data_IF_776033146191
#
_entry.id   IF_776033146191
#
_cell.length_a   1.000
_cell.length_b   1.000
_cell.length_c   1.000
_cell.angle_alpha   90.00
_cell.angle_beta   90.00
_cell.angle_gamma   90.00
#
_symmetry.space_group_name_H-M   'P 1'
#
loop_
_entity.id
_entity.type
_entity.pdbx_description
1 polymer ?
#
# COMPACT_ATOMS: atom_id res chain seq x y z
N UNK A 1 37.38 -34.34 -34.50
CA UNK A 1 36.81 -32.84 -35.63
C UNK A 1 36.09 -32.23 -34.19
N UNK A 2 37.21 -31.55 -33.83
CA UNK A 2 37.49 -30.73 -32.75
C UNK A 2 36.58 -28.82 -32.49
N UNK A 3 35.55 -28.90 -32.76
CA UNK A 3 35.24 -27.26 -32.43
C UNK A 3 35.55 -26.50 -31.62
N UNK A 4 36.49 -25.46 -32.01
CA UNK A 4 37.31 -24.47 -31.15
C UNK A 4 35.70 -23.22 -30.83
N UNK A 5 35.32 -23.58 -30.03
CA UNK A 5 34.91 -22.13 -29.83
C UNK A 5 35.70 -20.53 -29.38
N UNK A 6 35.49 -19.85 -30.69
CA UNK A 6 36.06 -18.52 -30.33
C UNK A 6 35.35 -17.50 -29.86
N UNK A 7 36.08 -17.45 -28.24
CA UNK A 7 35.56 -16.39 -27.74
C UNK A 7 36.11 -14.95 -27.66
N UNK A 8 35.57 -14.11 -28.65
CA UNK A 8 36.37 -12.77 -29.55
C UNK A 8 35.41 -12.17 -29.56
N UNK A 9 34.98 -10.95 -28.68
CA UNK A 9 35.15 -9.26 -29.01
C UNK A 9 34.88 -8.95 -27.47
N UNK A 10 36.37 -8.39 -27.01
CA UNK A 10 36.70 -7.71 -26.18
C UNK A 10 36.14 -6.33 -26.04
N UNK A 11 34.57 -5.93 -25.37
CA UNK A 11 34.51 -4.36 -25.02
C UNK A 11 35.53 -3.46 -25.15
N UNK A 12 35.86 -2.97 -26.82
CA UNK A 12 36.57 -1.55 -26.48
C UNK A 12 37.14 -0.88 -24.79
N UNK A 13 37.97 -0.75 -24.29
CA UNK A 13 38.08 -0.01 -22.99
C UNK A 13 37.63 1.56 -23.02
N UNK A 14 37.46 1.81 -24.42
CA UNK A 14 36.58 3.20 -24.75
C UNK A 14 35.06 3.21 -24.56
N UNK A 15 34.27 2.01 -24.87
CA UNK A 15 32.68 1.25 -24.62
C UNK A 15 32.86 1.44 -22.72
N UNK A 16 33.77 1.11 -22.35
CA UNK A 16 33.59 0.80 -20.74
C UNK A 16 33.91 1.65 -20.20
N UNK A 17 34.96 2.90 -20.49
CA UNK A 17 35.09 4.33 -19.73
C UNK A 17 33.43 5.09 -20.27
N UNK A 18 33.27 4.94 -21.40
CA UNK A 18 32.03 5.73 -21.49
C UNK A 18 30.60 5.21 -20.75
N UNK A 19 30.11 3.96 -20.71
CA UNK A 19 29.79 3.40 -19.96
C UNK A 19 29.22 3.68 -18.26
N UNK A 20 31.16 3.76 -17.74
CA UNK A 20 30.92 4.36 -16.18
C UNK A 20 30.91 5.92 -16.18
N UNK A 21 31.12 6.34 -17.46
CA UNK A 21 30.92 8.00 -17.33
C UNK A 21 29.84 8.26 -17.38
N UNK A 22 29.05 7.37 -18.32
CA UNK A 22 27.44 7.57 -18.24
C UNK A 22 26.82 6.88 -16.91
N UNK A 23 27.42 6.14 -16.07
CA UNK A 23 26.78 5.95 -14.91
C UNK A 23 27.13 7.06 -13.55
N UNK A 24 28.42 7.57 -14.06
CA UNK A 24 28.80 8.22 -13.27
C UNK A 24 28.22 10.00 -13.29
N UNK A 25 27.98 10.50 -14.58
CA UNK A 25 26.73 11.50 -14.93
C UNK A 25 25.57 10.80 -14.40
N UNK A 26 24.71 9.53 -14.54
CA UNK A 26 23.62 9.64 -14.12
C UNK A 26 23.97 9.25 -12.83
N UNK A 27 24.70 9.08 -12.30
CA UNK A 27 25.22 8.89 -10.25
C UNK A 27 24.85 10.55 -9.61
N UNK A 28 25.67 10.96 -10.39
CA UNK A 28 25.65 12.55 -9.99
C UNK A 28 24.20 13.59 -10.07
N UNK A 29 23.53 13.33 -11.79
CA UNK A 29 22.36 13.96 -11.52
C UNK A 29 21.15 13.28 -10.36
N UNK A 30 21.32 11.87 -10.43
CA UNK A 30 20.49 11.52 -8.86
C UNK A 30 21.59 10.95 -8.02
N UNK A 31 22.09 12.42 -6.76
CA UNK A 31 22.32 12.09 -5.83
C UNK A 31 22.08 10.98 -4.93
N UNK A 32 22.25 10.23 -4.69
CA UNK A 32 22.29 9.22 -3.68
C UNK A 32 21.40 9.85 -2.73
N UNK A 33 19.78 10.02 -2.69
CA UNK A 33 19.12 10.51 -1.64
C UNK A 33 20.05 9.91 -0.54
N UNK A 34 20.36 11.09 0.49
CA UNK A 34 20.89 10.51 1.90
C UNK A 34 19.14 9.87 2.64
N UNK A 35 19.84 8.80 3.25
CA UNK A 35 18.79 8.21 3.69
C UNK A 35 18.07 8.84 4.70
N UNK A 36 18.07 10.30 4.98
CA UNK A 36 17.30 11.08 5.63
C UNK A 36 15.67 10.41 5.90
N UNK A 37 15.58 9.89 7.06
CA UNK A 37 14.43 9.35 7.12
C UNK A 37 13.55 11.01 6.85
N UNK A 38 12.53 10.55 5.69
CA UNK A 38 12.00 11.61 5.20
C UNK A 38 10.44 10.92 5.98
N UNK A 39 10.11 12.12 6.83
CA UNK A 39 8.63 11.48 7.63
C UNK A 39 7.18 12.33 7.05
N UNK A 40 6.26 12.02 6.79
CA UNK A 40 5.00 12.49 7.19
C UNK A 40 4.90 13.22 8.53
N UNK A 41 4.80 14.59 8.82
CA UNK A 41 4.49 15.39 10.13
C UNK A 41 2.88 16.29 9.75
N UNK A 42 2.37 16.24 10.89
CA UNK A 42 1.16 16.82 11.35
C UNK A 42 1.38 17.97 10.68
N UNK A 43 2.44 18.55 10.64
CA UNK A 43 3.08 20.01 10.23
C UNK A 43 2.56 20.36 8.13
N UNK A 44 3.06 18.36 7.69
CA UNK A 44 2.76 18.79 6.60
C UNK A 44 1.43 20.00 5.87
N UNK A 45 0.51 19.76 6.49
CA UNK A 45 -0.84 20.63 6.15
C UNK A 45 -0.72 21.53 6.28
N UNK A 46 0.34 22.15 7.08
CA UNK A 46 0.58 24.07 7.65
C UNK A 46 1.65 24.85 6.71
N UNK A 47 2.00 23.71 5.84
CA UNK A 47 2.49 24.62 4.46
C UNK A 47 1.70 25.62 3.71
N UNK A 48 0.57 26.37 3.85
CA UNK A 48 -0.29 26.90 3.78
C UNK A 48 -0.84 26.49 2.36
N UNK A 49 -0.71 25.12 2.10
CA UNK A 49 -1.56 24.49 1.16
C UNK A 49 -2.76 25.30 0.74
N UNK A 50 -3.45 25.48 -0.26
CA UNK A 50 -5.22 26.00 -0.09
C UNK A 50 -5.41 24.81 0.08
N UNK A 51 -6.21 24.90 1.43
CA UNK A 51 -7.37 24.06 2.37
C UNK A 51 -8.27 23.39 0.98
N UNK A 52 -8.52 23.82 -0.04
CA UNK A 52 -9.17 23.53 -1.45
C UNK A 52 -8.38 23.06 -2.58
N UNK A 53 -6.82 23.21 -2.25
CA UNK A 53 -5.83 22.22 -2.94
C UNK A 53 -5.85 20.84 -2.91
N UNK A 54 -6.16 20.66 -1.90
CA UNK A 54 -6.13 18.60 -1.60
C UNK A 54 -7.52 18.10 -2.26
N UNK A 55 -8.27 18.61 -2.60
CA UNK A 55 -9.40 17.73 -3.59
C UNK A 55 -9.30 19.09 -4.91
N UNK A 56 -8.35 18.51 -5.29
CA UNK A 56 -8.08 19.26 -7.02
C UNK A 56 -9.56 18.45 -8.31
N UNK A 57 -10.43 18.20 -7.47
CA UNK A 57 -11.90 18.03 -7.82
C UNK A 57 -12.23 18.28 -9.63
N UNK A 58 -11.23 17.37 -9.98
CA UNK A 58 -11.39 17.40 -11.66
C UNK A 58 -10.53 18.69 -12.38
N UNK A 59 -10.58 19.45 -11.60
CA UNK A 59 -9.79 21.19 -12.11
C UNK A 59 -8.72 21.20 -12.78
N UNK A 60 -8.20 20.52 -14.37
CA UNK A 60 -6.87 20.16 -14.21
C UNK A 60 -6.18 21.38 -13.98
N UNK A 61 -6.76 22.56 -15.00
CA UNK A 61 -5.95 24.02 -14.84
C UNK A 61 -5.31 24.16 -13.62
N UNK A 62 -6.15 23.90 -12.10
CA UNK A 62 -5.81 24.32 -10.87
C UNK A 62 -4.46 23.53 -10.91
N UNK A 63 -4.39 22.51 -10.57
CA UNK A 63 -3.39 21.61 -10.58
C UNK A 63 -2.52 21.49 -11.02
N UNK A 64 -1.95 22.20 -12.50
CA UNK A 64 -0.93 22.27 -13.34
C UNK A 64 -0.48 23.62 -12.74
N UNK A 65 -1.31 24.60 -12.12
CA UNK A 65 -0.95 26.01 -11.95
C UNK A 65 -0.13 25.88 -10.38
N UNK A 66 -0.58 24.62 -9.70
CA UNK A 66 -0.05 24.68 -8.44
C UNK A 66 1.41 23.77 -8.80
N UNK A 67 1.40 22.77 -9.37
CA UNK A 67 2.75 22.50 -9.90
C UNK A 67 3.94 23.09 -10.56
N UNK A 68 3.45 24.39 -10.55
CA UNK A 68 4.31 25.51 -10.83
C UNK A 68 4.65 26.45 -9.98
N UNK A 69 4.19 25.94 -8.61
CA UNK A 69 3.83 27.33 -7.78
C UNK A 69 5.22 27.14 -6.85
N UNK A 70 5.79 28.01 -6.25
CA UNK A 70 6.86 27.99 -5.00
C UNK A 70 6.36 27.10 -3.80
N UNK A 71 4.92 26.99 -3.64
CA UNK A 71 4.58 26.26 -2.59
C UNK A 71 4.80 24.60 -2.50
N UNK A 72 4.85 23.82 -4.53
CA UNK A 72 4.91 22.72 -4.19
C UNK A 72 6.12 23.06 -4.13
N UNK A 73 7.10 23.48 -5.16
CA UNK A 73 8.55 23.26 -4.87
C UNK A 73 8.95 23.52 -3.21
N UNK A 74 8.72 24.11 -2.49
CA UNK A 74 8.98 23.86 -0.98
C UNK A 74 8.53 22.78 -0.47
N UNK A 75 7.12 22.46 -0.58
CA UNK A 75 6.70 21.02 -0.62
C UNK A 75 7.49 19.67 -0.83
N UNK A 76 7.64 19.47 -1.84
CA UNK A 76 8.58 18.69 -2.93
C UNK A 76 9.41 18.45 -1.98
N UNK A 77 10.62 19.47 -1.98
CA UNK A 77 11.84 19.95 -1.13
C UNK A 77 11.65 19.02 0.28
N UNK A 78 10.70 19.82 1.10
CA UNK A 78 10.97 19.26 2.40
C UNK A 78 10.88 17.86 2.20
N UNK A 79 10.10 17.32 1.34
CA UNK A 79 10.21 15.56 1.60
C UNK A 79 11.21 14.83 0.48
N UNK A 80 12.41 15.75 0.27
CA UNK A 80 13.42 15.48 -0.44
C UNK A 80 13.14 15.20 -2.12
N UNK A 81 12.07 15.54 -2.82
CA UNK A 81 11.72 15.16 -4.11
C UNK A 81 11.91 17.04 -4.62
N UNK A 82 11.95 16.69 -6.04
CA UNK A 82 11.72 17.55 -7.27
C UNK A 82 10.08 17.49 -7.26
N UNK A 83 9.36 18.61 -7.91
CA UNK A 83 8.16 18.42 -8.41
C UNK A 83 7.85 17.60 -9.09
N UNK A 84 6.70 16.87 -9.65
CA UNK A 84 6.80 15.90 -10.65
C UNK A 84 5.82 16.95 -12.00
N UNK A 85 6.93 16.28 -12.92
CA UNK A 85 6.55 17.06 -14.50
C UNK A 85 6.02 16.30 -15.45
N UNK A 86 4.49 16.70 -15.53
CA UNK A 86 3.75 15.52 -16.38
C UNK A 86 4.26 15.77 -17.93
N UNK A 87 3.91 14.86 -18.29
CA UNK A 87 4.36 14.07 -19.95
C UNK A 87 3.37 14.88 -21.07
N UNK A 88 2.17 15.50 -20.34
CA UNK A 88 1.59 16.31 -21.80
C UNK A 88 0.84 17.35 -20.03
N UNK A 89 0.72 18.31 -20.71
CA UNK A 89 0.08 19.45 -20.22
C UNK A 89 -1.67 19.09 -19.85
N UNK A 90 -2.11 18.17 -20.38
CA UNK A 90 -3.74 18.59 -20.41
C UNK A 90 -4.29 17.80 -19.37
N UNK A 91 -3.67 17.29 -18.26
CA UNK A 91 -4.24 16.55 -17.04
C UNK A 91 -3.23 16.31 -15.76
N UNK A 92 -4.46 16.08 -14.63
CA UNK A 92 -4.01 15.73 -13.41
C UNK A 92 -3.25 14.37 -13.61
N UNK A 93 -1.61 14.41 -12.42
CA UNK A 93 -1.79 12.90 -11.99
C UNK A 93 -2.48 11.96 -11.50
N UNK A 94 -3.10 11.07 -12.27
CA UNK A 94 -3.88 10.09 -10.90
C UNK A 94 -3.11 9.32 -10.14
N UNK A 95 -3.53 8.78 -9.01
CA UNK A 95 -3.60 7.70 -8.13
C UNK A 95 -4.26 6.28 -7.53
N UNK A 96 -3.53 5.45 -8.63
CA UNK A 96 -4.19 4.17 -9.05
C UNK A 96 -4.06 3.23 -7.11
N UNK A 97 -5.41 3.16 -6.46
CA UNK A 97 -5.12 2.56 -5.46
C UNK A 97 -5.43 0.85 -5.27
N UNK A 98 -4.24 0.34 -5.39
CA UNK A 98 -4.47 -1.40 -5.55
C UNK A 98 -4.63 -1.71 -3.99
N UNK A 99 -5.41 -2.74 -3.36
CA UNK A 99 -5.50 -3.26 -2.87
C UNK A 99 -6.88 -4.41 -2.51
N UNK A 100 -5.70 -5.46 -1.72
CA UNK A 100 -6.85 -6.82 -1.48
C UNK A 100 -7.48 -6.86 -0.22
N UNK A 101 -8.96 -8.03 -0.64
CA UNK A 101 -9.82 -7.73 0.81
C UNK A 101 -10.29 -9.26 0.37
N UNK A 102 -10.33 -9.99 1.84
CA UNK A 102 -10.51 -10.92 1.77
C UNK A 102 -12.23 -11.10 2.54
N UNK A 103 -12.49 -10.83 3.87
CA UNK A 103 -13.56 -10.29 4.56
C UNK A 103 -13.62 -9.04 5.25
N UNK A 104 -12.30 -8.13 5.17
CA UNK A 104 -12.73 -7.28 5.96
C UNK A 104 -13.41 -6.05 5.53
N UNK A 105 -14.56 -5.74 5.31
CA UNK A 105 -15.64 -4.80 4.65
C UNK A 105 -15.66 -3.44 5.57
N UNK A 106 -15.33 -3.90 6.95
CA UNK A 106 -14.74 -1.98 7.64
C UNK A 106 -13.64 -1.75 7.31
N UNK A 107 -12.45 -2.56 6.73
CA UNK A 107 -11.30 -1.85 6.73
C UNK A 107 -11.13 -1.56 5.60
N UNK A 108 -12.25 -2.03 4.52
CA UNK A 108 -12.58 -1.23 3.29
C UNK A 108 -13.23 0.06 3.30
N UNK A 109 -14.27 0.29 4.12
CA UNK A 109 -14.61 1.48 3.77
C UNK A 109 -14.26 2.37 4.95
N UNK A 110 -13.43 2.60 5.62
CA UNK A 110 -12.98 3.12 6.59
C UNK A 110 -11.37 3.91 5.67
N UNK A 111 -10.88 2.55 4.35
CA UNK A 111 -9.98 3.46 3.38
C UNK A 111 -10.83 4.07 2.72
N UNK A 112 -11.58 3.46 1.83
CA UNK A 112 -12.16 4.27 1.04
C UNK A 112 -12.73 5.75 1.38
N UNK A 113 -13.27 5.97 2.64
CA UNK A 113 -13.86 7.21 3.37
C UNK A 113 -12.34 8.02 3.66
N UNK A 114 -11.45 7.24 4.20
CA UNK A 114 -10.26 8.73 4.49
C UNK A 114 -9.30 8.72 2.98
N UNK A 115 -9.30 8.12 2.43
CA UNK A 115 -8.45 8.65 1.20
C UNK A 115 -9.54 8.50 -0.32
N UNK A 116 -10.65 8.71 -0.09
CA UNK A 116 -11.47 8.92 -1.38
C UNK A 116 -11.48 10.21 -1.78
N UNK A 117 -11.02 11.70 -1.24
CA UNK A 117 -10.86 12.98 -1.82
C UNK A 117 -8.66 12.61 -2.75
N UNK A 118 -8.41 11.88 -2.36
CA UNK A 118 -7.10 11.41 -2.50
C UNK A 118 -6.97 10.83 -3.69
N UNK A 119 -7.73 9.57 -3.79
CA UNK A 119 -7.99 9.11 -4.85
C UNK A 119 -8.42 8.84 -6.08
N UNK A 120 -7.69 8.71 -7.25
CA UNK A 120 -8.89 8.71 -8.29
C UNK A 120 -9.35 7.69 -8.80
N UNK A 121 -8.80 6.18 -8.40
CA UNK A 121 -9.54 4.68 -8.67
C UNK A 121 -8.90 3.65 -7.62
N UNK A 122 -10.05 3.21 -6.74
CA UNK A 122 -9.62 1.81 -6.63
C UNK A 122 -9.85 0.69 -7.08
N UNK A 123 -8.80 0.04 -7.29
CA UNK A 123 -9.17 -1.04 -7.84
C UNK A 123 -8.83 -2.50 -7.28
N UNK A 124 -9.85 -3.21 -7.48
CA UNK A 124 -10.44 -4.63 -6.17
C UNK A 124 -10.29 -5.35 -7.31
N UNK A 125 -9.65 -6.38 -6.58
CA UNK A 125 -9.70 -7.68 -7.38
C UNK A 125 -9.94 -8.83 -6.24
N UNK A 126 -11.20 -9.53 -6.14
CA UNK A 126 -11.83 -10.66 -5.11
C UNK A 126 -11.89 -11.71 -6.15
N UNK A 127 -10.97 -13.18 -5.25
CA UNK A 127 -10.75 -14.07 -4.98
C UNK A 127 -12.59 -15.09 -4.90
N UNK A 128 -12.67 -15.96 -5.57
CA UNK A 128 -13.41 -17.12 -5.19
C UNK A 128 -12.80 -18.05 -4.30
N UNK A 129 -11.57 -17.66 -4.14
CA UNK A 129 -10.82 -18.95 -3.11
C UNK A 129 -9.87 -18.11 -2.44
N UNK A 130 -9.17 -19.01 -1.06
CA UNK A 130 -8.44 -18.43 -0.05
C UNK A 130 -7.13 -18.72 -0.81
N UNK A 131 -6.34 -17.93 0.55
CA UNK A 131 -4.77 -17.74 -0.39
C UNK A 131 -4.51 -19.23 0.09
N UNK A 132 -5.14 -19.73 0.72
CA UNK A 132 -5.30 -21.75 0.93
C UNK A 132 -5.58 -22.69 -0.24
N UNK A 133 -6.48 -21.86 -1.02
CA UNK A 133 -6.96 -22.67 -1.85
C UNK A 133 -8.23 -23.11 -1.74
N UNK A 134 -8.80 -22.92 -0.78
CA UNK A 134 -10.32 -23.24 -0.62
C UNK A 134 -10.98 -21.88 -0.99
N UNK A 135 -11.97 -22.75 -1.44
CA UNK A 135 -13.51 -22.10 -1.78
C UNK A 135 -14.34 -21.05 -1.07
N UNK A 136 -14.25 -19.78 -1.36
CA UNK A 136 -15.00 -18.57 -0.38
C UNK A 136 -15.91 -17.51 -1.07
N UNK A 137 -16.99 -17.31 -0.35
CA UNK A 137 -18.04 -16.28 -1.27
C UNK A 137 -17.27 -15.43 -1.32
N UNK A 138 -17.67 -14.86 -2.23
CA UNK A 138 -17.19 -13.08 -2.90
C UNK A 138 -18.05 -12.16 -2.15
N UNK A 139 -17.05 -12.02 -1.50
CA UNK A 139 -17.93 -11.13 0.24
C UNK A 139 -18.14 -9.44 -0.24
N UNK A 140 -17.31 -8.89 -0.99
CA UNK A 140 -17.05 -7.72 -1.70
C UNK A 140 -18.45 -7.48 -2.70
N UNK A 141 -18.52 -8.68 -3.57
CA UNK A 141 -19.86 -8.28 -4.71
C UNK A 141 -21.05 -8.53 -3.74
N UNK A 142 -21.47 -9.24 -2.52
CA UNK A 142 -22.35 -9.90 -2.01
C UNK A 142 -22.68 -8.80 -1.30
N UNK A 143 -21.43 -7.54 -0.59
CA UNK A 143 -22.09 -6.55 0.17
C UNK A 143 -21.55 -5.29 -0.54
N UNK A 144 -21.88 -5.47 -2.13
CA UNK A 144 -21.71 -4.01 -3.06
C UNK A 144 -22.58 -2.64 -2.54
N UNK A 145 -23.48 -3.05 -2.44
CA UNK A 145 -24.58 -1.77 -1.75
C UNK A 145 -23.89 -0.96 -0.74
N UNK A 146 -23.47 -1.48 -0.10
CA UNK A 146 -22.28 -1.21 1.31
C UNK A 146 -21.24 0.16 0.61
N UNK A 147 -21.35 0.28 -0.35
CA UNK A 147 -20.15 1.13 -0.90
C UNK A 147 -20.70 1.97 -1.68
N UNK A 148 -21.81 2.17 -1.68
CA UNK A 148 -22.69 2.85 -3.05
C UNK A 148 -22.15 4.17 -2.88
N UNK A 149 -21.76 4.85 -1.52
CA UNK A 149 -21.21 6.05 -2.14
C UNK A 149 -19.80 6.08 -2.60
N UNK A 150 -19.06 4.83 -3.04
CA UNK A 150 -17.95 5.33 -3.87
C UNK A 150 -18.03 4.35 -4.94
N UNK A 151 -19.03 3.82 -5.40
CA UNK A 151 -18.86 3.43 -7.09
C UNK A 151 -18.34 4.29 -8.14
N UNK A 152 -18.07 5.21 -7.87
CA UNK A 152 -17.88 6.20 -9.33
C UNK A 152 -16.18 5.84 -9.16
N UNK A 153 -15.67 6.11 -8.07
CA UNK A 153 -13.67 5.84 -8.28
C UNK A 153 -13.84 4.11 -7.89
N UNK A 154 -15.00 2.95 -7.93
CA UNK A 154 -14.56 1.72 -7.62
C UNK A 154 -14.29 1.12 -8.92
N UNK A 155 -13.40 0.17 -8.61
CA UNK A 155 -13.10 -0.95 -9.84
C UNK A 155 -12.97 -2.22 -9.39
N UNK A 156 -13.78 -2.88 -9.56
CA UNK A 156 -13.91 -4.34 -9.27
C UNK A 156 -13.78 -5.29 -10.40
N UNK A 157 -13.13 -6.48 -9.92
CA UNK A 157 -12.44 -7.66 -10.68
C UNK A 157 -12.51 -8.68 -10.27
N UNK A 158 -13.62 -9.86 -10.91
CA UNK A 158 -13.56 -10.94 -10.00
C UNK A 158 -12.12 -12.00 -10.90
N UNK A 159 -10.89 -12.24 -9.57
CA UNK A 159 -9.66 -12.91 -10.27
C UNK A 159 -10.41 -14.00 -11.08
N UNK A 160 -9.49 -13.77 -12.36
CA UNK A 160 -9.23 -15.09 -13.45
C UNK A 160 -8.14 -15.98 -13.46
N UNK A 161 -8.67 -17.08 -12.83
CA UNK A 161 -7.40 -18.03 -12.93
C UNK A 161 -7.10 -18.80 -14.09
N UNK A 162 -5.79 -18.18 -14.37
CA UNK A 162 -4.49 -18.69 -15.78
C UNK A 162 -4.80 -20.45 -15.96
N UNK A 163 -5.33 -20.72 -16.99
CA UNK A 163 -5.49 -22.15 -17.73
C UNK A 163 -4.23 -23.26 -17.12
N UNK A 164 -3.24 -22.18 -17.08
CA UNK A 164 -1.73 -21.99 -16.64
C UNK A 164 -1.13 -22.63 -15.15
N UNK A 165 -2.26 -21.92 -14.42
CA UNK A 165 -2.18 -21.99 -12.65
C UNK A 165 -2.29 -23.28 -12.27
N UNK A 166 -1.10 -23.66 -11.85
CA UNK A 166 -0.80 -24.87 -10.84
C UNK A 166 0.04 -24.13 -9.43
N UNK A 167 -0.73 -24.09 -8.77
CA UNK A 167 -0.28 -23.29 -7.26
C UNK A 167 0.57 -24.39 -6.70
N UNK A 168 1.67 -24.51 -5.65
CA UNK A 168 2.33 -25.36 -5.25
C UNK A 168 2.32 -24.56 -3.48
N UNK A 169 2.33 -23.57 -3.49
CA UNK A 169 1.83 -22.62 -2.11
C UNK A 169 1.34 -21.59 -1.89
N UNK A 170 0.27 -21.08 -0.59
CA UNK A 170 -0.60 -20.48 -0.55
C UNK A 170 -0.24 -18.84 -1.01
N UNK A 171 1.51 -18.83 -1.27
CA UNK A 171 1.94 -17.47 -1.49
C UNK A 171 1.94 -17.18 -2.88
N UNK A 172 1.05 -18.33 -3.96
CA UNK A 172 1.22 -18.25 -5.21
C UNK A 172 0.11 -17.79 -5.66
N UNK A 173 -1.14 -17.83 -4.72
CA UNK A 173 -2.54 -17.50 -4.70
C UNK A 173 -2.39 -16.17 -4.36
N UNK A 174 -1.38 -15.64 -3.55
CA UNK A 174 -1.51 -14.73 -3.42
C UNK A 174 -0.82 -13.15 -4.46
N UNK A 175 0.18 -13.82 -5.16
CA UNK A 175 1.01 -12.91 -6.02
C UNK A 175 -0.14 -13.24 -7.09
N UNK A 176 -0.77 -14.34 -7.55
CA UNK A 176 -1.55 -14.21 -8.53
C UNK A 176 -2.86 -13.12 -8.28
N UNK A 177 -3.52 -12.95 -7.14
CA UNK A 177 -4.09 -11.86 -6.78
C UNK A 177 -3.67 -10.33 -7.07
N UNK A 178 -2.40 -10.34 -6.09
CA UNK A 178 -2.11 -8.99 -6.06
C UNK A 178 -1.61 -8.57 -7.42
N UNK A 179 -1.05 -9.56 -8.60
CA UNK A 179 -0.74 -9.01 -10.17
C UNK A 179 -1.57 -8.66 -10.69
N UNK A 180 -3.00 -9.65 -10.65
CA UNK A 180 -4.08 -9.37 -11.22
C UNK A 180 -5.10 -8.39 -11.00
N UNK A 181 -4.73 -7.39 -10.27
CA UNK A 181 -5.02 -5.60 -9.72
C UNK A 181 -4.24 -5.19 -11.11
N UNK A 182 -3.19 -5.44 -11.32
CA UNK A 182 -2.29 -4.66 -12.75
C UNK A 182 -2.82 -5.55 -14.31
N UNK A 183 -2.39 -6.66 -14.14
CA UNK A 183 -2.37 -7.58 -15.17
C UNK A 183 -3.73 -7.86 -15.98
N UNK A 184 -4.90 -8.15 -14.79
CA UNK A 184 -6.01 -8.30 -15.50
C UNK A 184 -7.44 -6.95 -15.62
N UNK A 185 -6.79 -5.80 -14.77
CA UNK A 185 -7.58 -5.11 -14.61
C UNK A 185 -7.28 -3.53 -15.41
N UNK A 186 -5.78 -3.51 -15.51
CA UNK A 186 -5.22 -2.15 -16.30
C UNK A 186 -5.21 -2.56 -18.02
N UNK A 187 -4.91 -3.43 -18.31
CA UNK A 187 -5.63 -3.04 -19.70
C UNK A 187 -7.30 -2.89 -20.47
N UNK A 188 -8.02 -3.18 -19.16
CA UNK A 188 -9.66 -2.82 -19.44
C UNK A 188 -9.94 -1.37 -19.33
N UNK A 189 -8.97 -0.52 -18.96
CA UNK A 189 -9.50 0.57 -18.25
C UNK A 189 -9.26 1.53 -19.91
N UNK A 190 -10.12 1.97 -19.67
CA UNK A 190 -10.53 3.08 -21.05
C UNK A 190 -10.80 4.60 -20.55
N UNK A 191 -10.31 5.54 -21.22
CA UNK A 191 -11.14 6.44 -21.41
C UNK A 191 -10.68 7.78 -20.11
N UNK A 192 -11.48 8.14 -18.98
CA UNK A 192 -10.63 8.80 -18.31
C UNK A 192 -9.92 7.84 -16.72
N UNK A 193 -10.39 6.47 -16.95
CA UNK A 193 -9.87 5.57 -16.27
C UNK A 193 -8.21 5.33 -16.70
N UNK A 194 -7.64 5.43 -18.37
CA UNK A 194 -7.27 4.42 -18.63
C UNK A 194 -5.72 5.71 -18.00
N UNK A 195 -4.77 4.82 -17.21
CA UNK A 195 -3.46 5.42 -16.97
C UNK A 195 -2.85 5.85 -18.67
N UNK A 196 -1.50 6.85 -17.75
CA UNK A 196 -0.62 7.70 -18.19
C UNK A 196 0.78 7.63 -17.89
N UNK A 197 1.81 7.61 -18.34
CA UNK A 197 2.91 7.62 -17.83
C UNK A 197 3.36 8.90 -17.12
N UNK A 198 3.84 8.19 -16.05
CA UNK A 198 3.62 8.75 -14.42
C UNK A 198 2.80 8.87 -13.51
N UNK A 199 1.55 8.02 -13.58
CA UNK A 199 0.29 8.17 -12.92
C UNK A 199 0.86 7.26 -11.93
N UNK A 200 0.02 7.31 -10.49
CA UNK A 200 1.13 6.52 -9.42
C UNK A 200 0.26 5.44 -9.34
N UNK A 201 0.78 4.45 -9.01
CA UNK A 201 -0.03 3.08 -8.31
C UNK A 201 0.69 2.85 -6.82
N UNK A 202 -0.35 2.79 -5.90
CA UNK A 202 -0.08 2.04 -4.81
C UNK A 202 -0.60 1.17 -4.71
N UNK A 203 0.16 -0.05 -4.05
CA UNK A 203 0.15 -1.61 -3.76
C UNK A 203 0.23 -1.53 -2.58
N UNK A 204 -1.04 -2.03 -1.41
CA UNK A 204 -1.43 -2.06 -0.77
C UNK A 204 -2.04 -3.43 -0.10
N UNK A 205 -2.37 -4.07 1.13
CA UNK A 205 -3.05 -4.93 1.98
C UNK A 205 -4.19 -3.33 2.18
N UNK A 206 -5.57 -4.24 2.43
CA UNK A 206 -6.65 -3.17 2.62
C UNK A 206 -6.54 -2.71 4.27
N UNK A 207 -5.50 -3.04 5.11
CA UNK A 207 -5.36 -2.73 6.30
C UNK A 207 -4.35 -1.75 6.62
N UNK A 208 -4.01 -1.28 5.42
CA UNK A 208 -2.47 -0.68 4.92
C UNK A 208 -2.95 1.24 4.25
N UNK A 209 -3.45 1.68 5.54
CA UNK A 209 -3.90 2.70 4.76
C UNK A 209 -2.81 4.06 4.20
N UNK A 210 -2.96 4.81 3.31
CA UNK A 210 -2.29 5.98 3.37
C UNK A 210 -2.77 6.96 4.25
N UNK A 211 -1.76 7.81 4.70
CA UNK A 211 -2.61 9.42 5.16
C UNK A 211 -2.43 9.64 4.11
N UNK A 212 -3.69 11.04 4.33
CA UNK A 212 -3.95 11.95 3.14
C UNK A 212 -2.82 12.65 2.39
N UNK A 213 -1.77 13.16 3.53
CA UNK A 213 -0.92 13.93 3.40
C UNK A 213 0.26 13.41 2.12
N UNK A 214 0.10 11.75 2.68
CA UNK A 214 1.20 10.96 1.69
C UNK A 214 1.19 10.79 0.05
N UNK A 215 -0.59 10.89 -0.04
CA UNK A 215 -1.43 11.26 -1.58
C UNK A 215 -0.85 11.61 -2.08
N UNK A 216 -1.15 13.14 -1.17
CA UNK A 216 -0.18 14.89 -1.78
C UNK A 216 0.70 14.86 -2.16
N UNK A 217 1.95 14.33 -1.60
CA UNK A 217 3.52 13.98 -1.98
C UNK A 217 3.05 13.19 -3.25
N UNK A 218 3.01 11.64 -2.65
CA UNK A 218 2.71 10.79 -4.22
C UNK A 218 2.00 11.80 -5.44
N UNK A 219 1.38 12.66 -5.43
CA UNK A 219 0.06 13.04 -6.70
C UNK A 219 1.70 14.27 -6.81
N UNK A 220 1.77 15.23 -6.41
CA UNK A 220 2.99 16.45 -6.50
C UNK A 220 3.94 16.06 -6.90
N UNK A 221 4.99 15.28 -6.28
CA UNK A 221 6.08 15.01 -6.57
C UNK A 221 6.92 13.89 -6.93
N UNK A 222 7.78 14.18 -7.65
CA UNK A 222 9.03 13.14 -8.35
C UNK A 222 9.43 12.21 -6.97
N UNK A 223 9.21 11.40 -6.99
CA UNK A 223 9.52 10.18 -6.37
C UNK A 223 10.40 8.68 -7.07
N UNK A 224 11.16 7.98 -5.92
CA UNK A 224 12.04 7.07 -6.63
C UNK A 224 10.88 5.99 -7.42
N UNK A 225 11.26 4.77 -8.08
CA UNK A 225 10.11 4.04 -8.88
C UNK A 225 9.89 3.11 -7.84
N UNK A 226 10.86 2.89 -6.47
CA UNK A 226 10.20 1.67 -5.51
C UNK A 226 10.04 2.58 -4.27
N UNK A 227 9.44 2.89 -4.11
CA UNK A 227 9.00 4.00 -2.57
C UNK A 227 7.82 3.03 -1.36
N UNK A 228 8.92 2.91 -0.74
CA UNK A 228 7.81 2.13 0.41
C UNK A 228 7.73 3.07 1.55
N UNK A 229 6.50 3.02 1.59
CA UNK A 229 5.54 4.53 2.53
C UNK A 229 5.31 3.56 3.97
N UNK A 230 6.66 3.86 4.92
CA UNK A 230 6.79 3.23 6.21
C UNK A 230 5.10 3.85 7.25
N UNK A 231 4.78 2.21 7.66
CA UNK A 231 3.56 2.83 8.47
C UNK A 231 3.60 2.59 9.87
N UNK A 232 3.14 3.75 10.67
CA UNK A 232 2.73 3.23 12.09
C UNK A 232 2.48 2.19 12.15
N UNK A 233 2.71 1.05 12.75
CA UNK A 233 2.21 -0.45 13.07
C UNK A 233 1.79 -0.52 14.48
N UNK A 234 0.42 -0.72 14.20
CA UNK A 234 -0.61 -1.30 15.34
C UNK A 234 -1.28 -2.66 15.26
N UNK A 235 -1.72 -3.21 16.34
CA UNK A 235 -1.88 -4.40 16.44
C UNK A 235 -3.06 -4.79 17.58
N UNK A 236 -4.13 -5.42 17.34
CA UNK A 236 -5.83 -5.12 17.19
C UNK A 236 -6.42 -4.30 17.81
N UNK A 237 -6.05 -3.07 18.11
CA UNK A 237 -6.60 -1.91 17.72
C UNK A 237 -5.83 -0.86 17.83
N UNK A 238 -5.76 0.59 17.35
CA UNK A 238 -4.92 1.67 18.15
C UNK A 238 -4.73 2.18 18.80
N UNK A 239 -4.75 0.97 20.25
CA UNK A 239 -4.57 1.14 21.36
C UNK A 239 -3.18 0.36 21.39
N UNK A 240 -2.76 -0.29 20.36
CA UNK A 240 -1.07 -1.07 20.90
C UNK A 240 -0.64 -0.26 19.67
N UNK A 241 0.90 0.35 20.20
CA UNK A 241 1.72 0.64 18.81
C UNK A 241 3.19 -0.43 19.25
N UNK A 242 3.29 -0.86 18.04
CA UNK A 242 4.60 -1.38 18.15
C UNK A 242 5.83 -0.76 18.16
N UNK A 243 6.59 -1.32 18.87
CA UNK A 243 7.70 -0.99 20.04
C UNK A 243 9.16 -0.77 18.71
N UNK A 244 8.87 -1.80 18.02
CA UNK A 244 10.10 -1.88 16.76
C UNK A 244 9.75 -0.94 15.76
N UNK A 245 10.45 -1.15 14.68
CA UNK A 245 10.52 -0.23 13.40
C UNK A 245 9.15 -0.19 12.69
N UNK A 246 9.01 0.92 11.89
CA UNK A 246 7.52 1.17 11.27
C UNK A 246 7.66 -0.25 10.24
N UNK A 247 6.26 -0.42 9.76
CA UNK A 247 5.95 -1.43 8.93
C UNK A 247 6.63 -1.06 7.61
N UNK A 248 7.25 -2.06 6.50
CA UNK A 248 7.64 -1.96 5.71
C UNK A 248 6.62 -1.59 4.84
N UNK A 249 5.70 -1.73 4.46
CA UNK A 249 4.31 -1.47 3.80
C UNK A 249 3.94 0.12 3.78
N UNK A 250 2.52 0.09 2.72
CA UNK A 250 2.61 -0.16 1.21
C UNK A 250 4.18 0.14 0.74
N UNK A 251 3.44 -0.20 -0.84
CA UNK A 251 4.64 0.41 -1.60
C UNK A 251 3.56 1.43 -2.94
N UNK A 252 4.20 2.35 -3.49
CA UNK A 252 4.44 3.49 -4.29
C UNK A 252 5.33 3.17 -5.77
N UNK A 253 4.46 3.16 -6.78
CA UNK A 253 4.80 3.21 -8.02
C UNK A 253 4.61 4.19 -8.86
N UNK A 254 5.02 4.37 -10.26
CA UNK A 254 4.04 5.16 -11.47
C UNK A 254 4.30 4.42 -12.55
N UNK A 255 3.62 4.59 -13.01
CA UNK A 255 3.09 3.87 -14.35
C UNK A 255 3.91 4.16 -15.60
N UNK A 256 4.83 3.27 -16.23
CA UNK A 256 6.07 2.97 -17.51
C UNK A 256 5.33 2.10 -18.75
N UNK A 257 3.92 2.10 -18.86
CA UNK A 257 3.44 0.64 -19.74
C UNK A 257 3.81 -0.56 -19.10
N UNK A 258 4.37 -1.00 -20.64
CA UNK A 258 5.12 -2.69 -20.33
C UNK A 258 6.11 -2.29 -18.93
N UNK A 259 6.61 -1.63 -19.27
CA UNK A 259 8.11 -1.79 -17.67
C UNK A 259 7.28 -1.38 -16.73
N UNK A 260 6.38 -1.19 -15.92
CA UNK A 260 5.60 -0.59 -14.85
C UNK A 260 5.65 -1.96 -14.23
N UNK A 261 6.66 -1.71 -12.88
CA UNK A 261 6.38 -2.62 -11.75
C UNK A 261 5.25 -3.64 -11.22
N UNK A 262 5.28 -4.80 -11.43
CA UNK A 262 3.85 -5.84 -10.37
C UNK A 262 4.05 -5.78 -9.73
N UNK A 263 2.67 -5.86 -9.21
CA UNK A 263 2.34 -5.32 -7.56
C UNK A 263 3.38 -6.19 -7.18
N UNK A 264 3.54 -7.65 -7.02
CA UNK A 264 3.77 -8.71 -6.55
C UNK A 264 5.64 -8.25 -5.80
N UNK A 265 5.34 -8.18 -7.40
CA UNK A 265 7.26 -7.80 -7.46
C UNK A 265 7.94 -6.42 -6.76
N UNK A 266 7.05 -5.54 -6.72
CA UNK A 266 6.74 -4.19 -6.45
C UNK A 266 7.07 -4.46 -4.52
N UNK A 267 6.18 -5.15 -3.67
CA UNK A 267 6.11 -5.41 -2.99
C UNK A 267 6.94 -6.24 -2.06
N UNK A 268 7.79 -7.56 -2.96
CA UNK A 268 8.56 -8.13 -2.42
C UNK A 268 10.43 -7.57 -2.59
N UNK A 269 10.29 -5.83 -3.22
CA UNK A 269 11.20 -5.76 -3.73
C UNK A 269 12.08 -6.12 -4.94
N UNK A 270 11.30 -7.10 -5.29
CA UNK A 270 11.73 -7.26 -6.69
C UNK A 270 11.30 -6.85 -8.50
N UNK A 271 11.24 -7.58 -9.44
CA UNK A 271 11.37 -7.27 -10.72
C UNK A 271 12.63 -6.15 -11.43
N UNK A 272 12.09 -5.74 -12.10
CA UNK A 272 13.62 -4.56 -12.75
C UNK A 272 14.67 -5.49 -13.44
N UNK A 273 15.50 -4.35 -13.38
CA UNK A 273 17.35 -4.44 -12.97
C UNK A 273 17.96 -4.89 -12.00
N UNK A 274 18.33 -5.38 -11.57
CA UNK A 274 18.91 -5.77 -10.07
C UNK A 274 20.54 -4.79 -9.86
N UNK A 275 21.02 -4.30 -11.08
CA UNK A 275 21.71 -3.37 -10.31
C UNK A 275 21.72 -1.77 -9.54
N UNK A 276 20.34 -1.66 -10.40
CA UNK A 276 19.61 -0.64 -9.95
C UNK A 276 18.92 -0.32 -8.87
N UNK A 277 18.56 -1.25 -8.13
CA UNK A 277 17.54 -1.87 -7.36
C UNK A 277 18.10 -0.61 -5.77
N UNK A 278 18.84 0.02 -5.45
CA UNK A 278 19.31 0.36 -4.72
C UNK A 278 19.35 2.07 -5.01
N UNK A 279 19.72 2.42 -6.32
CA UNK A 279 19.14 3.15 -6.65
C UNK A 279 17.45 3.96 -7.04
N UNK A 280 16.60 2.99 -7.17
CA UNK A 280 15.11 3.17 -7.69
C UNK A 280 14.74 3.29 -5.69
N UNK A 281 15.39 2.77 -4.66
CA UNK A 281 14.34 2.64 -3.91
C UNK A 281 14.21 4.11 -2.80
N UNK A 282 13.38 4.10 -2.03
CA UNK A 282 13.33 5.59 -0.90
C UNK A 282 12.24 5.00 0.04
N UNK A 283 12.05 5.48 1.05
CA UNK A 283 11.54 5.55 2.44
C UNK A 283 10.94 6.82 2.31
N UNK A 284 9.28 6.40 3.15
CA UNK A 284 8.77 7.54 3.43
C UNK A 284 8.01 7.27 4.49
N UNK A 285 8.93 7.90 5.81
CA UNK A 285 8.07 7.47 7.28
C UNK A 285 7.22 7.78 7.36
N UNK A 286 6.08 7.43 8.68
CA UNK A 286 4.91 7.55 9.03
C UNK A 286 3.77 8.16 7.86
N UNK A 287 4.22 7.05 6.90
CA UNK A 287 3.26 7.77 5.82
C UNK A 287 1.85 7.18 5.97
N UNK A 288 1.80 5.98 6.17
CA UNK A 288 0.54 4.83 6.68
C UNK A 288 0.07 4.98 8.03
N UNK A 289 -1.09 4.69 8.49
CA UNK A 289 -1.55 3.93 9.47
C UNK A 289 -1.48 2.17 9.22
N UNK A 290 -1.34 0.83 9.66
CA UNK A 290 -1.37 -0.41 9.30
C UNK A 290 -1.98 -0.84 10.95
N UNK A 291 -2.97 -1.53 10.97
CA UNK A 291 -3.65 -1.83 12.19
C UNK A 291 -3.75 -3.57 11.92
N UNK A 292 -2.72 -4.18 12.05
CA UNK A 292 -2.75 -6.06 12.37
C UNK A 292 -4.38 -6.39 12.83
N UNK A 293 -4.79 -7.34 12.80
CA UNK A 293 -5.58 -8.09 13.00
C UNK A 293 -6.95 -7.40 14.16
N UNK A 294 -7.17 -6.39 13.15
CA UNK A 294 -8.29 -5.07 14.29
C UNK A 294 -9.55 -5.48 13.54
N UNK A 295 -10.26 -6.77 14.37
CA UNK A 295 -11.44 -7.35 13.86
C UNK A 295 -12.64 -6.91 15.27
N UNK A 296 -13.97 -7.10 14.49
CA UNK A 296 -15.00 -6.80 15.64
C UNK A 296 -15.25 -8.00 15.89
N UNK A 297 -15.45 -9.28 15.42
CA UNK A 297 -15.58 -10.21 15.74
C UNK A 297 -14.28 -11.20 15.99
N UNK A 298 -14.56 -12.24 16.58
CA UNK A 298 -13.87 -13.30 16.91
C UNK A 298 -13.47 -14.32 15.80
N UNK A 299 -14.93 -14.75 15.28
CA UNK A 299 -14.92 -14.98 14.00
C UNK A 299 -14.25 -14.89 12.90
N UNK A 300 -14.04 -13.09 12.37
CA UNK A 300 -13.40 -12.70 11.54
C UNK A 300 -11.92 -12.97 12.11
N UNK A 301 -11.22 -12.80 13.03
CA UNK A 301 -9.92 -12.97 13.39
C UNK A 301 -9.92 -14.35 13.40
N UNK A 302 -10.39 -15.69 13.59
CA UNK A 302 -10.03 -16.84 12.92
C UNK A 302 -10.09 -16.63 11.63
N UNK A 303 -11.17 -16.42 11.25
CA UNK A 303 -11.00 -16.57 9.44
C UNK A 303 -9.96 -16.39 8.61
N UNK A 304 -9.13 -14.90 9.30
CA UNK A 304 -8.39 -14.60 8.53
C UNK A 304 -7.13 -15.24 8.85
N UNK A 305 -6.61 -15.84 10.43
CA UNK A 305 -6.13 -17.10 10.54
C UNK A 305 -5.93 -18.02 9.71
N UNK A 306 -7.27 -18.13 9.21
CA UNK A 306 -7.36 -20.29 8.13
C UNK A 306 -7.54 -19.93 6.72
N UNK A 307 -7.57 -18.09 6.43
CA UNK A 307 -7.41 -17.47 4.72
C UNK A 307 -5.94 -17.41 4.50
N UNK A 308 -5.42 -16.89 5.73
CA UNK A 308 -4.12 -16.09 5.04
C UNK A 308 -2.74 -17.11 5.11
N UNK A 309 -1.77 -16.28 3.78
CA UNK A 309 -0.33 -17.25 3.81
C UNK A 309 0.25 -17.71 4.67
N UNK A 310 0.11 -17.00 5.82
CA UNK A 310 0.86 -17.59 6.94
C UNK A 310 0.47 -18.97 7.50
N UNK A 311 0.31 -19.58 7.25
CA UNK A 311 -0.54 -20.90 8.00
C UNK A 311 -0.32 -21.54 9.78
N UNK A 312 1.22 -21.72 9.37
CA UNK A 312 1.54 -21.41 11.00
C UNK A 312 0.89 -21.16 12.32
N UNK A 313 0.37 -19.55 12.02
CA UNK A 313 -0.34 -18.54 12.82
C UNK A 313 -1.92 -19.41 13.18
N UNK A 314 -2.06 -20.38 12.07
CA UNK A 314 -3.65 -20.94 12.47
C UNK A 314 -3.86 -22.78 13.47
N UNK A 315 -2.10 -22.76 13.81
CA UNK A 315 -2.33 -24.00 14.71
C UNK A 315 -3.46 -24.05 16.05
N UNK A 316 -3.84 -24.81 16.44
CA UNK A 316 -4.86 -25.47 16.70
C UNK A 316 -4.64 -24.65 18.29
N UNK A 317 -3.81 -24.71 18.68
CA UNK A 317 -3.01 -24.16 20.04
C UNK A 317 -3.91 -22.39 20.42
N UNK A 318 -3.73 -21.60 19.21
CA UNK A 318 -3.99 -20.32 18.78
C UNK A 318 -5.65 -19.91 18.54
N UNK A 319 -6.67 -20.87 18.33
CA UNK A 319 -7.14 -20.67 18.07
C UNK A 319 -8.50 -20.93 19.54
N UNK A 320 -8.35 -21.13 20.29
CA UNK A 320 -8.86 -20.66 21.65
C UNK A 320 -9.39 -19.61 22.29
N UNK A 321 -10.96 -19.02 22.33
CA UNK A 321 -11.53 -17.52 22.00
C UNK A 321 -10.81 -17.29 23.58
N UNK A 322 -10.80 -17.64 24.32
CA UNK A 322 -10.36 -17.00 25.74
C UNK A 322 -9.17 -16.53 26.16
N UNK A 323 -8.29 -17.28 25.48
CA UNK A 323 -7.04 -16.66 24.49
C UNK A 323 -6.59 -15.89 23.73
N UNK A 324 -7.47 -15.68 23.54
CA UNK A 324 -7.33 -14.70 21.73
C UNK A 324 -8.09 -13.45 22.64
N UNK A 325 -9.22 -13.48 23.44
CA UNK A 325 -9.59 -12.18 23.98
C UNK A 325 -8.25 -11.75 24.68
N UNK A 326 -7.72 -12.66 25.83
CA UNK A 326 -6.57 -12.10 26.81
C UNK A 326 -5.72 -11.56 26.42
N UNK A 327 -5.14 -12.09 25.19
CA UNK A 327 -4.29 -11.65 23.91
C UNK A 327 -4.32 -9.99 23.91
N UNK A 328 -5.32 -9.76 23.03
CA UNK A 328 -5.89 -8.77 22.22
C UNK A 328 -6.33 -7.95 23.51
N UNK A 329 -6.99 -7.90 24.65
CA UNK A 329 -7.18 -7.16 26.08
C UNK A 329 -5.89 -6.62 26.36
N UNK A 330 -4.69 -7.46 26.67
CA UNK A 330 -3.35 -7.01 26.98
C UNK A 330 -2.41 -6.59 26.55
N UNK A 331 -3.02 -6.24 25.20
CA UNK A 331 -1.95 -6.05 24.05
C UNK A 331 -0.73 -6.91 24.35
N UNK A 332 -1.17 -8.32 24.52
CA UNK A 332 -0.18 -9.29 23.67
C UNK A 332 0.14 -9.78 22.79
N UNK A 333 1.52 -10.54 22.25
CA UNK A 333 1.42 -11.23 20.92
C UNK A 333 0.93 -12.63 21.48
N UNK A 334 -0.27 -13.01 20.61
CA UNK A 334 -0.77 -14.02 20.32
C UNK A 334 -0.24 -15.76 20.21
N UNK A 335 1.17 -15.05 19.30
CA UNK A 335 2.07 -16.49 19.00
C UNK A 335 3.06 -16.24 19.75
N UNK A 336 3.40 -15.31 20.45
CA UNK A 336 4.65 -15.51 21.37
C UNK A 336 5.83 -15.06 20.96
N UNK A 337 6.12 -14.21 19.92
CA UNK A 337 6.89 -13.58 19.18
C UNK A 337 7.64 -12.47 19.72
N UNK A 338 8.80 -12.88 19.91
CA UNK A 338 9.49 -11.83 21.07
C UNK A 338 10.03 -10.72 20.40
N UNK A 339 10.08 -10.60 19.30
CA UNK A 339 10.24 -9.60 18.48
C UNK A 339 8.90 -8.40 18.74
N UNK A 340 7.33 -9.04 18.57
CA UNK A 340 6.93 -8.23 18.81
C UNK A 340 5.95 -7.89 19.74
N UNK A 341 6.88 -6.59 19.85
CA UNK A 341 6.29 -5.85 21.79
C UNK A 341 5.16 -4.72 21.31
N UNK A 342 3.98 -4.18 22.37
CA UNK A 342 3.19 -3.10 21.93
C UNK A 342 3.70 -2.28 22.98
N UNK A 343 3.30 -1.35 22.72
CA UNK A 343 3.06 -0.21 23.42
C UNK A 343 1.49 0.20 23.63
N UNK A 344 0.96 0.11 24.97
CA UNK A 344 -0.30 1.08 25.25
C UNK A 344 -0.67 2.48 24.79
N UNK A 345 -1.08 3.09 24.12
CA UNK A 345 -1.30 4.14 24.22
C UNK A 345 -2.89 4.84 24.59
N UNK A 346 -2.88 5.67 25.28
CA UNK A 346 -4.11 6.42 26.06
C UNK A 346 -4.63 7.56 24.65
N UNK A 347 -5.99 7.19 24.69
CA UNK A 347 -6.72 7.71 23.91
C UNK A 347 -5.90 8.57 22.35
N UNK A 348 -5.47 7.39 22.12
CA UNK A 348 -4.77 7.40 20.28
C UNK A 348 -5.96 8.62 19.45
N UNK A 349 -5.15 9.65 18.85
CA UNK A 349 -5.71 10.17 17.94
C UNK A 349 -5.45 9.95 16.83
N UNK A 350 -4.00 9.88 16.53
CA UNK A 350 -3.46 9.35 15.26
C UNK A 350 -3.69 8.48 14.83
N UNK A 351 -5.39 8.12 14.24
CA UNK A 351 -6.16 7.40 13.77
C UNK A 351 -6.50 7.64 12.17
N UNK A 352 -7.32 7.42 11.42
CA UNK A 352 -8.38 7.38 10.45
C UNK A 352 -9.54 8.08 10.75
N UNK A 353 -9.90 9.33 10.61
CA UNK A 353 -10.90 10.14 11.15
C UNK A 353 -12.21 9.43 11.74
N UNK A 354 -12.53 8.91 10.33
CA UNK A 354 -14.38 7.98 10.36
C UNK A 354 -13.88 7.19 11.96
N UNK A 355 -12.91 6.20 12.42
CA UNK A 355 -12.37 5.87 13.73
C UNK A 355 -13.45 7.11 14.69
N UNK A 356 -12.57 8.10 15.17
CA UNK A 356 -13.28 8.81 15.79
C UNK A 356 -14.80 9.53 15.60
N UNK A 357 -15.47 9.68 14.04
CA UNK A 357 -16.37 10.34 14.07
C UNK A 357 -17.60 9.00 14.36
N UNK A 358 -16.93 7.72 14.48
CA UNK A 358 -18.05 6.46 14.61
C UNK A 358 -17.89 5.77 15.26
N UNK A 359 -17.65 5.89 16.57
CA UNK A 359 -16.77 5.51 17.53
C UNK A 359 -17.92 4.06 18.40
N UNK A 360 -19.37 3.95 17.99
CA UNK A 360 -20.32 3.14 18.43
C UNK A 360 -20.14 1.92 17.11
N UNK A 361 -19.57 2.18 16.27
CA UNK A 361 -19.47 1.18 15.31
C UNK A 361 -17.78 0.59 15.40
N UNK A 362 -16.81 1.70 15.45
CA UNK A 362 -15.40 0.84 15.87
C UNK A 362 -14.41 1.64 16.65
N UNK A 363 -15.76 1.42 17.79
CA UNK A 363 -14.96 1.27 19.07
C UNK A 363 -13.40 0.01 19.61
N UNK A 364 -13.81 -0.98 19.25
CA UNK A 364 -13.37 -2.28 18.81
C UNK A 364 -12.11 -1.65 18.50
N UNK A 365 -11.67 -0.82 17.29
CA UNK A 365 -10.51 -0.27 16.79
C UNK A 365 -9.69 0.35 17.86
N UNK A 366 -10.65 0.95 18.44
CA UNK A 366 -9.79 2.51 19.33
C UNK A 366 -9.38 1.62 20.96
N UNK A 367 -10.40 0.81 21.30
CA UNK A 367 -10.19 0.25 22.61
C UNK A 367 -10.57 -1.06 22.82
N UNK A 368 -10.04 -1.98 23.31
CA UNK A 368 -9.99 -3.25 24.16
C UNK A 368 -10.14 -3.63 25.24
N UNK A 369 -10.04 -2.74 25.99
CA UNK A 369 -10.41 -3.07 27.82
C UNK A 369 -11.60 -3.41 28.23
N UNK A 370 -12.68 -3.44 27.49
CA UNK A 370 -13.77 -4.13 27.91
C UNK A 370 -13.26 -6.07 28.29
N UNK A 371 -14.26 -6.35 28.98
CA UNK A 371 -14.34 -8.19 29.46
C UNK A 371 -14.61 -9.07 28.32
N UNK A 372 -15.17 -8.67 27.13
CA UNK A 372 -15.16 -9.25 25.82
C UNK A 372 -13.85 -8.91 24.55
N UNK A 373 -12.83 -7.48 25.47
CA UNK A 373 -12.48 -7.50 25.06
C UNK A 373 -12.39 -6.53 23.25
N UNK A 374 -13.70 -5.65 23.74
CA UNK A 374 -14.39 -5.10 22.00
C UNK A 374 -14.90 -6.18 21.33
N UNK A 375 -14.60 -7.69 21.52
CA UNK A 375 -15.72 -8.77 20.24
C UNK A 375 -17.30 -8.35 20.77
N UNK A 376 -17.75 -8.30 19.64
CA UNK A 376 -19.43 -8.19 19.79
C UNK A 376 -19.69 -10.06 19.90
N UNK A 377 -18.78 -10.94 19.60
CA UNK A 377 -19.27 -12.53 19.28
C UNK A 377 -18.59 -13.15 20.89
N UNK A 378 -17.97 -12.63 21.28
CA UNK A 378 -18.08 -13.16 22.55
C UNK A 378 -18.33 -12.26 24.04
N UNK A 379 -18.36 -13.21 25.22
CA UNK A 379 -19.11 -12.88 26.48
C UNK A 379 -18.11 -11.57 27.02
#
# INVERSE_FOLDING_TARGET
>A
MVLQWRIGSSVPLKTIIFLIVCLLLYASQHPALDRFDHRITGTDLSLNLPKNGLDFGGNASDQQSFYKSDAARKFCKHHGYSVFTPSSDDRPRKIYDLFMVNTELDWMEIRLNTTYHHVDYFIIVESPKTFTGKPKSLTIKENWDRFKPYHDKLIYHELEFPSTFNPTRSWDYEDLQRNAMYDQVFPKLIGKQAPVYGDVILVADVDEIARPETLLVLRTCQFPRRLTLRSRFYYYSFQFLHKGPEWEHPQATYFQGPRTLLPANLRMGDGGFKPLYDLEKADLGNACWHCSSCFATIDEFLTKMASFSHEWMNGERFRDKDRIADAIRNGKDLWGRAVDQFERLENNTDVPSMLLDEPRRFGYMLNRDGPSAGFVDYP
#
